data_IF_078872149556
#
_entry.id   IF_078872149556
#
_cell.length_a   1.000
_cell.length_b   1.000
_cell.length_c   1.000
_cell.angle_alpha   90.00
_cell.angle_beta   90.00
_cell.angle_gamma   90.00
#
_symmetry.space_group_name_H-M   'P 1'
#
loop_
_entity.id
_entity.type
_entity.pdbx_description
1 polymer ?
#
# COMPACT_ATOMS: atom_id res chain seq x y z
N UNK A 1 4.81 -2.07 -14.63
CA UNK A 1 6.26 -1.13 -13.88
C UNK A 1 7.58 -2.08 -14.03
N UNK A 2 8.38 -1.83 -13.65
CA UNK A 2 9.87 -2.86 -14.05
C UNK A 2 10.75 -2.49 -12.83
N UNK A 3 11.32 -3.20 -11.94
CA UNK A 3 12.70 -2.87 -11.24
C UNK A 3 13.54 -3.57 -11.50
N UNK A 4 14.84 -3.15 -11.73
CA UNK A 4 16.24 -3.71 -11.76
C UNK A 4 16.39 -4.46 -10.27
N UNK A 5 16.53 -5.79 -10.54
CA UNK A 5 17.05 -6.33 -9.21
C UNK A 5 18.60 -7.52 -9.99
N UNK A 6 19.17 -7.55 -8.68
CA UNK A 6 20.45 -8.43 -8.74
C UNK A 6 20.17 -9.53 -8.02
N UNK A 7 20.32 -10.49 -9.10
CA UNK A 7 19.82 -12.07 -8.72
C UNK A 7 21.44 -12.74 -7.37
N UNK A 8 20.95 -13.60 -6.34
CA UNK A 8 21.93 -14.71 -5.97
C UNK A 8 23.21 -14.72 -6.43
N UNK A 9 23.03 -15.19 -8.30
CA UNK A 9 24.64 -15.49 -8.87
C UNK A 9 25.17 -14.13 -9.74
N UNK A 10 24.68 -12.97 -8.81
CA UNK A 10 25.31 -11.67 -9.49
C UNK A 10 24.76 -11.02 -10.77
N UNK A 11 23.81 -12.23 -11.07
CA UNK A 11 23.02 -11.32 -12.45
C UNK A 11 21.95 -10.42 -12.16
N UNK A 12 21.93 -9.67 -13.55
CA UNK A 12 20.77 -7.85 -13.39
C UNK A 12 19.81 -8.51 -14.32
N UNK A 13 19.11 -8.52 -13.07
CA UNK A 13 17.32 -9.07 -13.76
C UNK A 13 16.60 -7.88 -13.60
N UNK A 14 15.16 -7.74 -14.82
CA UNK A 14 14.28 -6.67 -14.65
C UNK A 14 13.27 -7.17 -14.64
N UNK A 15 11.90 -6.94 -13.36
CA UNK A 15 11.24 -7.78 -13.33
C UNK A 15 10.30 -6.74 -13.71
N UNK A 16 9.22 -7.14 -14.31
CA UNK A 16 7.90 -6.82 -14.84
C UNK A 16 7.22 -6.88 -13.76
N UNK A 17 6.49 -5.66 -13.33
CA UNK A 17 4.79 -6.11 -12.34
C UNK A 17 3.85 -5.05 -12.17
N UNK A 18 2.80 -5.59 -12.12
CA UNK A 18 1.46 -4.32 -12.02
C UNK A 18 0.62 -4.43 -10.52
N UNK A 19 0.14 -2.93 -10.43
CA UNK A 19 -0.78 -2.68 -9.35
C UNK A 19 -2.10 -3.11 -9.27
N UNK A 20 -2.48 -3.98 -9.06
CA UNK A 20 -4.26 -4.21 -8.37
C UNK A 20 -4.61 -3.69 -7.38
N UNK A 21 -5.84 -2.76 -7.55
CA UNK A 21 -6.45 -2.39 -6.56
C UNK A 21 -6.95 -3.20 -5.28
N UNK A 22 -6.32 -2.40 -4.16
CA UNK A 22 -6.07 -2.90 -3.41
C UNK A 22 -7.76 -2.74 -2.72
N UNK A 23 -7.95 -3.95 -2.41
CA UNK A 23 -9.28 -4.22 -1.66
C UNK A 23 -9.60 -3.45 -0.57
N UNK A 24 -10.78 -3.48 0.30
CA UNK A 24 -10.93 -2.61 1.53
C UNK A 24 -9.86 -3.54 2.81
N UNK A 25 -9.15 -2.86 3.06
CA UNK A 25 -7.77 -3.08 4.09
C UNK A 25 -8.57 -2.20 5.46
N UNK A 26 -8.35 -3.47 6.99
CA UNK A 26 -8.95 -2.92 7.62
C UNK A 26 -8.12 -2.51 8.58
N UNK A 27 -7.65 -1.10 9.39
CA UNK A 27 -6.25 -0.71 9.69
C UNK A 27 -6.49 -1.38 11.39
N UNK A 28 -7.47 -1.98 12.01
CA UNK A 28 -7.93 -2.43 13.39
C UNK A 28 -7.31 -3.48 13.42
N UNK A 29 -7.27 -4.39 11.97
CA UNK A 29 -6.95 -6.38 11.90
C UNK A 29 -6.16 -6.65 11.25
N UNK A 30 -5.77 -5.73 10.19
CA UNK A 30 -4.86 -6.24 9.42
C UNK A 30 -5.48 -6.93 8.17
N UNK A 31 -6.65 -7.24 7.90
CA UNK A 31 -7.46 -8.01 7.41
C UNK A 31 -8.17 -7.59 5.66
N UNK A 32 -7.80 -8.31 4.80
CA UNK A 32 -8.75 -7.63 3.40
C UNK A 32 -9.74 -7.96 3.44
N UNK A 33 -10.83 -7.36 2.78
CA UNK A 33 -12.53 -7.52 2.43
C UNK A 33 -13.29 -7.12 3.25
N UNK A 34 -12.85 -6.29 4.25
CA UNK A 34 -14.13 -5.88 4.87
C UNK A 34 -13.82 -4.90 5.47
N UNK A 35 -15.07 -4.03 5.60
CA UNK A 35 -15.03 -2.33 6.16
C UNK A 35 -15.28 -1.94 7.59
N UNK A 36 -14.44 -0.95 8.42
CA UNK A 36 -14.81 -1.13 10.01
C UNK A 36 -16.12 -1.74 10.52
N UNK A 37 -17.15 -1.53 10.22
CA UNK A 37 -18.65 -2.07 10.45
C UNK A 37 -18.82 -3.41 10.77
N UNK A 38 -18.07 -4.39 9.89
CA UNK A 38 -17.89 -5.70 9.64
C UNK A 38 -16.58 -6.22 10.50
N UNK A 39 -16.13 -5.57 11.09
CA UNK A 39 -14.88 -6.34 11.78
C UNK A 39 -14.94 -6.78 13.05
N UNK A 40 -14.81 -8.00 12.88
CA UNK A 40 -15.03 -9.02 14.11
C UNK A 40 -14.54 -9.01 16.11
N UNK A 41 -13.72 -8.52 15.22
CA UNK A 41 -11.65 -7.71 16.51
C UNK A 41 -12.84 -6.44 17.07
N UNK A 42 -13.45 -5.88 16.52
CA UNK A 42 -13.64 -4.82 17.06
C UNK A 42 -14.68 -4.93 18.33
N UNK A 43 -15.28 -5.89 18.92
CA UNK A 43 -16.23 -6.85 19.93
C UNK A 43 -15.17 -7.67 20.83
N UNK A 44 -14.09 -7.94 20.50
CA UNK A 44 -13.36 -8.48 21.38
C UNK A 44 -12.73 -7.68 22.71
N UNK A 45 -12.14 -8.19 23.68
CA UNK A 45 -11.75 -7.58 25.02
C UNK A 45 -10.60 -7.34 24.74
N UNK A 46 -10.15 -6.14 25.05
CA UNK A 46 -8.37 -5.51 24.72
C UNK A 46 -8.14 -4.74 23.50
N UNK A 47 -9.28 -4.81 22.89
CA UNK A 47 -8.91 -4.63 21.28
C UNK A 47 -8.61 -3.02 21.54
N UNK A 48 -7.86 -2.76 20.54
CA UNK A 48 -6.76 -1.41 20.48
C UNK A 48 -7.72 -0.36 19.41
N UNK A 49 -8.47 0.68 19.99
CA UNK A 49 -9.40 1.53 19.11
C UNK A 49 -8.15 2.01 18.07
N UNK A 50 -8.54 2.36 16.34
CA UNK A 50 -8.45 3.11 15.78
C UNK A 50 -7.61 4.74 16.22
N UNK A 51 -6.47 4.35 16.13
CA UNK A 51 -5.75 5.55 16.74
C UNK A 51 -4.78 5.48 18.11
N UNK A 52 -5.76 4.65 18.77
CA UNK A 52 -5.02 3.83 19.94
C UNK A 52 -4.02 2.94 19.99
N UNK A 53 -2.79 2.98 19.98
CA UNK A 53 -1.85 1.80 19.32
C UNK A 53 -2.30 1.01 18.43
N UNK A 54 -3.02 0.76 17.16
CA UNK A 54 -3.49 0.04 16.59
C UNK A 54 -2.15 -0.31 15.43
N UNK A 55 -1.92 -1.37 15.15
CA UNK A 55 -0.99 -1.71 14.52
C UNK A 55 -0.60 -0.97 12.90
N UNK A 56 -1.56 -0.31 12.29
CA UNK A 56 -1.68 -0.16 11.39
C UNK A 56 -2.71 1.49 11.43
N UNK A 57 -2.34 1.99 10.21
CA UNK A 57 -3.57 3.30 9.96
C UNK A 57 -3.54 4.07 8.69
N UNK A 58 -3.69 5.32 9.00
CA UNK A 58 -3.98 6.46 7.47
C UNK A 58 -2.83 6.48 6.73
N UNK A 59 -1.60 6.43 7.80
CA UNK A 59 -0.36 6.52 7.47
C UNK A 59 0.16 5.72 6.33
N UNK A 60 -0.63 4.39 5.94
CA UNK A 60 -0.97 3.39 5.19
C UNK A 60 -1.04 3.86 3.83
N UNK A 61 -2.08 4.98 3.53
CA UNK A 61 -2.82 5.48 2.48
C UNK A 61 -1.67 6.18 1.64
N UNK A 62 -1.73 5.54 0.05
CA UNK A 62 -0.75 5.95 -0.97
C UNK A 62 -1.26 7.83 -1.03
N UNK A 63 0.00 8.65 -1.33
CA UNK A 63 -0.61 10.12 -1.34
C UNK A 63 -1.93 10.38 -2.80
N UNK A 64 -2.65 10.85 -2.61
CA UNK A 64 -3.20 10.81 -3.58
C UNK A 64 -2.89 12.21 -4.27
N UNK A 65 -2.94 11.99 -5.96
CA UNK A 65 -1.99 13.04 -6.65
C UNK A 65 -3.27 13.82 -6.60
N UNK A 66 -3.44 15.22 -6.00
CA UNK A 66 -4.26 16.25 -6.26
C UNK A 66 -4.22 16.62 -7.90
N UNK A 67 -5.85 16.41 -8.61
CA UNK A 67 -6.12 16.81 -9.71
C UNK A 67 -5.77 18.34 -9.47
N UNK A 68 -4.72 19.17 -9.71
CA UNK A 68 -4.59 20.42 -9.79
C UNK A 68 -3.45 21.65 -9.65
N UNK A 69 -2.56 20.83 -9.37
CA UNK A 69 -1.21 21.71 -9.47
C UNK A 69 -0.24 20.43 -10.34
N UNK A 70 0.40 20.90 -11.37
CA UNK A 70 1.34 20.60 -11.95
C UNK A 70 2.70 20.04 -11.27
N UNK A 71 1.97 19.00 -10.43
CA UNK A 71 3.54 18.04 -9.49
C UNK A 71 3.35 17.36 -10.62
N UNK A 72 4.40 17.17 -11.58
CA UNK A 72 4.91 15.96 -12.26
C UNK A 72 4.99 14.79 -11.74
N UNK A 73 4.61 13.38 -12.94
CA UNK A 73 4.89 12.14 -11.85
C UNK A 73 5.87 11.63 -11.32
N UNK A 74 5.49 11.01 -10.03
CA UNK A 74 6.58 11.23 -9.57
C UNK A 74 7.84 10.54 -9.74
N UNK A 75 8.73 10.81 -9.11
CA UNK A 75 9.94 10.19 -10.25
C UNK A 75 9.75 8.93 -10.41
N UNK A 76 9.70 7.97 -10.15
CA UNK A 76 9.77 6.63 -10.67
C UNK A 76 8.98 6.10 -11.63
N UNK A 77 7.83 6.81 -12.12
CA UNK A 77 7.23 7.02 -13.00
C UNK A 77 8.13 7.43 -14.42
N UNK A 78 9.17 8.04 -14.48
CA UNK A 78 9.57 8.82 -15.33
C UNK A 78 10.92 7.58 -16.08
N UNK A 79 10.93 6.69 -15.68
CA UNK A 79 12.40 6.09 -15.63
C UNK A 79 11.83 4.68 -16.69
N UNK A 80 11.09 4.69 -17.42
CA UNK A 80 10.49 3.75 -18.41
C UNK A 80 11.46 4.01 -19.67
N UNK A 81 12.47 3.31 -19.97
CA UNK A 81 13.33 3.34 -21.05
C UNK A 81 12.64 3.09 -22.23
N UNK A 82 13.06 3.70 -23.61
CA UNK A 82 11.57 3.68 -24.96
C UNK A 82 12.34 2.46 -25.43
#
# INVERSE_FOLDING_TARGET
>A
MALKIRSTSGEELLVRFTYERLPNFRFLCGRLGHIDKYCAVRFEEGYCKLGEAAPYGPWMRAPVPTRGRSQGLPEWRKSTPH
#
